data_IF_650750931340
#
_entry.id   IF_650750931340
#
_cell.length_a   1.000
_cell.length_b   1.000
_cell.length_c   1.000
_cell.angle_alpha   90.00
_cell.angle_beta   90.00
_cell.angle_gamma   90.00
#
_symmetry.space_group_name_H-M   'P 1'
#
loop_
_entity.id
_entity.type
_entity.pdbx_description
1 polymer ?
#
# COMPACT_ATOMS: atom_id res chain seq x y z
N UNK A 1 4.92 -39.94 -51.05
CA UNK A 1 4.31 -38.66 -51.76
C UNK A 1 3.06 -38.67 -50.53
N UNK A 2 1.85 -39.48 -50.73
CA UNK A 2 1.13 -39.15 -49.79
C UNK A 2 1.14 -39.63 -48.37
N UNK A 3 2.18 -40.15 -47.85
CA UNK A 3 2.36 -40.64 -46.20
C UNK A 3 2.82 -39.12 -45.58
N UNK A 4 3.97 -38.57 -46.38
CA UNK A 4 4.62 -37.33 -45.89
C UNK A 4 4.43 -36.28 -45.87
N UNK A 5 3.35 -36.16 -46.63
CA UNK A 5 2.39 -35.26 -46.67
C UNK A 5 1.01 -35.17 -45.10
N UNK A 6 0.79 -36.06 -45.20
CA UNK A 6 0.00 -36.86 -43.99
C UNK A 6 0.51 -36.48 -42.43
N UNK A 7 1.48 -37.03 -42.68
CA UNK A 7 2.32 -36.29 -41.48
C UNK A 7 2.93 -35.04 -41.19
N UNK A 8 3.09 -34.06 -42.09
CA UNK A 8 3.45 -32.71 -42.14
C UNK A 8 1.93 -32.38 -41.52
N UNK A 9 1.18 -32.67 -41.95
CA UNK A 9 -0.19 -32.16 -41.78
C UNK A 9 -0.35 -32.34 -40.37
N UNK A 10 -0.67 -33.47 -39.65
CA UNK A 10 -0.67 -34.23 -38.39
C UNK A 10 0.50 -33.13 -37.18
N UNK A 11 1.83 -32.82 -37.82
CA UNK A 11 2.40 -32.26 -37.00
C UNK A 11 2.41 -30.96 -36.99
N UNK A 12 1.47 -30.35 -38.17
CA UNK A 12 1.35 -28.95 -38.15
C UNK A 12 -0.25 -28.49 -36.96
N UNK A 13 -1.35 -30.17 -37.24
CA UNK A 13 -2.61 -29.80 -36.16
C UNK A 13 -2.10 -30.42 -34.84
N UNK A 14 -1.20 -31.23 -34.27
CA UNK A 14 -0.46 -30.88 -33.07
C UNK A 14 0.27 -29.69 -32.36
N UNK A 15 1.09 -28.79 -33.54
CA UNK A 15 1.41 -28.03 -33.07
C UNK A 15 0.68 -26.64 -32.50
N UNK A 16 -0.74 -26.54 -33.79
CA UNK A 16 -1.11 -25.59 -33.62
C UNK A 16 -2.55 -25.99 -32.23
N UNK A 17 -2.81 -27.15 -31.57
CA UNK A 17 -3.37 -27.63 -30.93
C UNK A 17 -2.97 -26.91 -28.98
N UNK A 18 -1.39 -26.64 -28.79
CA UNK A 18 -0.96 -26.11 -28.26
C UNK A 18 -0.86 -24.65 -27.66
N UNK A 19 -1.33 -23.88 -28.96
CA UNK A 19 -1.71 -22.48 -28.30
C UNK A 19 -3.32 -22.42 -27.26
N UNK A 20 -3.25 -22.92 -26.21
CA UNK A 20 -4.46 -22.88 -25.44
C UNK A 20 -4.02 -21.41 -24.96
N UNK A 21 -4.89 -20.26 -25.58
CA UNK A 21 -4.53 -19.49 -24.78
C UNK A 21 -5.36 -19.27 -23.36
N UNK A 22 -4.12 -18.92 -22.98
CA UNK A 22 -4.27 -19.24 -21.19
C UNK A 22 -5.44 -17.67 -21.02
N UNK A 23 -6.82 -18.18 -20.90
CA UNK A 23 -7.43 -17.20 -19.88
C UNK A 23 -7.02 -16.28 -18.88
N UNK A 24 -6.59 -15.23 -19.12
CA UNK A 24 -6.97 -13.68 -17.93
C UNK A 24 -7.27 -14.54 -16.67
N UNK A 25 -7.52 -14.81 -15.55
CA UNK A 25 -7.93 -15.20 -14.28
C UNK A 25 -8.45 -13.97 -13.89
N UNK A 26 -9.60 -14.15 -13.37
CA UNK A 26 -10.37 -12.58 -12.59
C UNK A 26 -10.05 -12.86 -10.83
N UNK A 27 -9.72 -11.47 -10.84
CA UNK A 27 -9.67 -10.89 -9.00
C UNK A 27 -10.45 -10.61 -9.15
N UNK A 28 -11.25 -10.84 -8.04
CA UNK A 28 -12.78 -9.91 -6.71
C UNK A 28 -11.32 -8.98 -6.25
N UNK A 29 -11.77 -7.34 -6.09
CA UNK A 29 -12.05 -6.15 -5.25
C UNK A 29 -11.91 -6.65 -3.93
N UNK A 30 -11.52 -6.33 -3.03
CA UNK A 30 -11.69 -6.71 -1.68
C UNK A 30 -10.77 -5.39 -0.46
N UNK A 31 -10.85 -5.72 0.22
CA UNK A 31 -9.86 -5.03 1.13
C UNK A 31 -8.72 -5.58 1.92
N UNK A 32 -8.46 -7.12 0.76
CA UNK A 32 -7.02 -7.53 1.52
C UNK A 32 -6.72 -8.03 2.72
N UNK A 33 -7.04 -8.62 3.78
CA UNK A 33 -7.26 -8.76 4.77
C UNK A 33 -5.33 -8.89 5.94
N UNK A 34 -5.16 -10.21 4.56
CA UNK A 34 -3.45 -10.15 4.56
C UNK A 34 -2.26 -9.98 4.00
N UNK A 35 -2.71 -8.29 3.51
CA UNK A 35 -1.79 -7.40 3.26
C UNK A 35 -0.82 -6.78 4.54
N UNK A 36 0.65 -6.96 4.59
CA UNK A 36 1.28 -6.10 5.12
C UNK A 36 0.62 -4.78 5.20
N UNK A 37 0.18 -3.72 6.13
CA UNK A 37 0.01 -2.49 5.40
C UNK A 37 0.59 -1.39 6.49
N UNK A 38 1.27 -2.05 7.68
CA UNK A 38 1.94 -1.22 8.64
C UNK A 38 2.47 0.23 8.25
N UNK A 39 1.65 1.61 9.05
CA UNK A 39 1.59 2.83 8.92
C UNK A 39 2.77 3.36 9.29
N UNK A 40 3.50 2.41 10.61
CA UNK A 40 4.46 3.34 11.38
C UNK A 40 3.81 4.43 12.43
N UNK A 41 2.65 4.38 12.89
CA UNK A 41 2.04 5.84 13.39
C UNK A 41 2.90 5.97 14.88
N UNK A 42 3.04 7.21 15.09
CA UNK A 42 3.69 6.97 16.64
C UNK A 42 4.87 6.34 16.84
N UNK A 43 5.66 5.55 15.56
CA UNK A 43 6.84 4.59 15.97
C UNK A 43 7.77 4.94 14.77
N UNK A 44 7.43 5.87 13.76
CA UNK A 44 8.44 6.01 12.33
C UNK A 44 9.63 6.63 13.27
N UNK A 45 10.28 6.76 13.85
CA UNK A 45 11.56 7.92 15.00
C UNK A 45 12.24 6.40 15.16
N UNK A 46 11.43 5.83 15.84
CA UNK A 46 11.97 4.52 16.71
C UNK A 46 12.33 3.22 15.55
N UNK A 47 11.60 3.12 14.41
CA UNK A 47 11.64 1.86 13.43
C UNK A 47 13.21 2.78 12.47
N UNK A 48 13.16 4.38 12.05
CA UNK A 48 14.23 4.76 11.11
C UNK A 48 15.60 4.19 12.28
N UNK A 49 15.63 4.21 13.11
CA UNK A 49 16.90 3.76 14.08
C UNK A 49 16.79 2.25 13.97
N UNK A 50 16.31 1.52 13.91
CA UNK A 50 16.46 0.03 14.11
C UNK A 50 16.58 -0.09 12.39
N UNK A 51 16.15 0.25 11.10
CA UNK A 51 15.58 -0.04 9.77
C UNK A 51 16.95 0.05 9.33
N UNK A 52 17.99 0.64 9.76
CA UNK A 52 19.43 0.70 8.71
C UNK A 52 20.37 -0.47 9.45
N UNK A 53 19.79 -1.04 10.16
CA UNK A 53 21.12 -2.43 10.88
C UNK A 53 20.27 -3.40 9.67
N UNK A 54 18.28 -3.37 10.12
CA UNK A 54 17.52 -4.71 9.62
C UNK A 54 17.55 -5.01 7.91
N UNK A 55 18.51 -3.46 7.52
CA UNK A 55 18.39 -3.86 5.97
C UNK A 55 19.75 -4.34 5.77
N UNK A 56 20.76 -4.14 6.30
CA UNK A 56 21.88 -4.74 5.83
C UNK A 56 21.72 -6.60 6.54
N UNK A 57 21.31 -7.01 7.57
CA UNK A 57 21.02 -7.99 7.48
C UNK A 57 20.19 -8.70 6.56
N UNK A 58 19.01 -7.99 5.75
CA UNK A 58 18.08 -8.38 4.98
C UNK A 58 18.94 -8.05 3.58
N UNK A 59 20.07 -7.74 3.14
CA UNK A 59 20.43 -7.30 1.81
C UNK A 59 21.93 -8.65 1.75
N UNK A 60 22.26 -8.75 3.35
CA UNK A 60 23.15 -10.32 4.11
C UNK A 60 22.36 -11.52 3.06
N UNK A 61 21.01 -11.52 3.46
CA UNK A 61 20.25 -12.92 2.97
C UNK A 61 19.66 -12.80 1.35
N UNK A 62 19.91 -11.97 0.73
CA UNK A 62 19.08 -11.61 -0.16
C UNK A 62 19.52 -10.95 -1.19
N UNK A 63 20.55 -11.42 -1.97
CA UNK A 63 21.43 -11.22 -3.42
C UNK A 63 20.47 -9.67 -4.36
N UNK A 64 19.38 -9.94 -4.49
CA UNK A 64 18.88 -9.20 -5.45
C UNK A 64 18.39 -7.93 -5.02
N UNK A 65 18.28 -7.91 -3.39
CA UNK A 65 17.83 -6.62 -2.78
C UNK A 65 19.51 -5.56 -2.57
N UNK A 66 20.31 -7.02 -2.20
CA UNK A 66 21.94 -6.26 -1.85
C UNK A 66 22.54 -5.44 -3.52
N UNK A 67 21.85 -6.18 -4.29
CA UNK A 67 22.69 -5.52 -5.67
C UNK A 67 21.77 -4.22 -6.38
N UNK A 68 20.19 -4.37 -5.62
CA UNK A 68 19.48 -3.31 -6.28
C UNK A 68 19.66 -2.10 -5.37
N UNK A 69 19.64 -2.27 -4.01
CA UNK A 69 20.34 -1.10 -2.98
C UNK A 69 21.50 -0.54 -3.67
N UNK A 70 22.50 -0.82 -3.83
CA UNK A 70 24.40 -0.71 -4.23
C UNK A 70 23.83 0.37 -5.37
N UNK A 71 22.79 -0.46 -6.39
CA UNK A 71 22.79 0.28 -7.30
C UNK A 71 22.25 1.42 -7.56
N UNK A 72 20.99 1.57 -6.95
CA UNK A 72 20.23 3.05 -6.08
C UNK A 72 20.98 3.81 -5.79
N UNK A 73 21.96 3.27 -4.44
CA UNK A 73 22.57 3.95 -3.64
C UNK A 73 23.79 4.87 -4.63
N UNK A 74 24.11 4.26 -5.71
CA UNK A 74 25.27 5.27 -6.38
C UNK A 74 24.56 6.08 -8.18
N UNK A 75 22.93 5.69 -7.90
CA UNK A 75 22.27 6.89 -8.35
C UNK A 75 21.78 7.74 -7.65
N UNK A 76 21.53 7.48 -6.84
CA UNK A 76 21.01 8.03 -5.58
C UNK A 76 22.02 9.55 -5.33
N UNK A 77 23.42 9.00 -5.45
CA UNK A 77 24.72 9.40 -5.03
C UNK A 77 24.64 10.87 -6.50
N UNK A 78 24.42 10.63 -7.48
CA UNK A 78 24.44 11.66 -8.68
C UNK A 78 23.24 12.99 -8.79
N UNK A 79 22.09 12.04 -8.80
CA UNK A 79 20.85 12.49 -8.82
C UNK A 79 20.24 13.36 -7.58
N UNK A 80 20.57 13.05 -6.29
CA UNK A 80 20.15 13.83 -5.01
C UNK A 80 20.62 15.49 -5.21
N UNK A 81 21.61 16.04 -5.76
CA UNK A 81 21.87 17.43 -6.17
C UNK A 81 20.95 18.04 -6.71
N UNK A 82 19.98 17.41 -7.67
CA UNK A 82 19.60 18.11 -8.24
C UNK A 82 17.73 18.04 -7.95
N UNK A 83 17.61 17.42 -6.50
CA UNK A 83 16.30 17.49 -6.25
C UNK A 83 16.08 18.66 -5.33
N UNK A 84 14.81 19.15 -4.74
CA UNK A 84 14.26 19.32 -3.68
C UNK A 84 13.64 18.53 -2.80
N UNK A 85 13.91 18.31 -1.92
CA UNK A 85 13.44 17.29 -1.39
C UNK A 85 12.83 17.81 0.58
N UNK A 86 12.03 17.26 0.83
CA UNK A 86 10.83 17.78 1.82
C UNK A 86 11.74 17.66 3.30
N UNK A 87 11.52 18.49 4.22
CA UNK A 87 12.49 18.26 5.92
C UNK A 87 12.05 16.72 5.86
N UNK A 88 13.27 16.09 6.73
CA UNK A 88 13.30 14.98 7.29
C UNK A 88 13.07 13.95 6.20
N UNK A 89 13.19 13.75 4.71
CA UNK A 89 13.39 13.24 3.59
C UNK A 89 15.23 12.98 3.52
N UNK A 90 15.33 11.58 4.42
CA UNK A 90 16.73 11.08 3.82
C UNK A 90 17.54 10.13 2.91
N UNK A 91 18.56 10.26 2.65
CA UNK A 91 18.72 9.16 1.99
C UNK A 91 18.31 7.77 1.45
N UNK A 92 18.10 7.00 2.61
CA UNK A 92 17.23 5.72 2.65
C UNK A 92 16.24 5.80 1.44
N UNK A 93 15.30 7.05 1.37
CA UNK A 93 13.87 7.26 1.44
C UNK A 93 14.02 7.19 -0.40
N UNK A 94 14.84 8.35 -0.83
CA UNK A 94 15.71 8.41 -1.78
C UNK A 94 15.84 6.86 -2.92
N UNK A 95 16.62 6.26 -2.26
CA UNK A 95 17.31 4.73 -2.93
C UNK A 95 15.75 3.66 -2.72
N UNK A 96 15.24 3.78 -2.07
CA UNK A 96 13.89 3.34 -1.77
C UNK A 96 13.26 2.77 -3.05
N UNK A 97 12.91 4.37 -3.00
CA UNK A 97 12.03 4.61 -4.29
C UNK A 97 13.04 4.37 -5.52
N UNK A 98 14.45 4.27 -5.72
CA UNK A 98 14.61 3.91 -6.52
C UNK A 98 15.00 2.39 -7.40
N UNK A 99 14.92 1.92 -5.64
CA UNK A 99 14.19 0.62 -6.34
C UNK A 99 13.37 -0.46 -6.78
N UNK A 100 12.45 0.19 -5.91
CA UNK A 100 11.46 0.27 -6.43
C UNK A 100 10.78 0.47 -7.93
N UNK A 101 11.32 1.03 -7.81
CA UNK A 101 10.82 1.74 -9.80
C UNK A 101 12.02 1.51 -10.50
N UNK A 102 13.18 0.28 -10.40
CA UNK A 102 13.73 -0.16 -11.09
C UNK A 102 13.62 -1.53 -11.75
N UNK A 103 12.47 -1.11 -12.98
CA UNK A 103 11.73 -2.56 -13.33
C UNK A 103 13.05 -3.27 -14.42
N UNK A 104 14.19 -3.36 -14.62
CA UNK A 104 14.81 -3.82 -14.88
C UNK A 104 15.27 -5.28 -13.96
N UNK A 105 15.25 -5.10 -12.64
CA UNK A 105 14.69 -6.63 -12.05
C UNK A 105 13.62 -6.78 -11.44
N UNK A 106 13.26 -7.78 -10.97
CA UNK A 106 12.32 -8.46 -10.53
C UNK A 106 11.74 -7.79 -8.75
N UNK A 107 12.60 -7.49 -8.55
CA UNK A 107 13.05 -6.96 -6.90
C UNK A 107 11.24 -6.25 -6.09
N UNK A 108 10.97 -5.03 -7.02
CA UNK A 108 9.20 -4.27 -6.88
C UNK A 108 8.19 -5.61 -6.62
N UNK A 109 8.41 -6.28 -7.74
CA UNK A 109 7.33 -7.68 -7.61
C UNK A 109 7.79 -8.67 -6.54
N UNK A 110 8.51 -9.10 -6.32
CA UNK A 110 8.77 -9.76 -5.22
C UNK A 110 8.67 -9.37 -3.64
N UNK A 111 8.97 -7.67 -3.29
CA UNK A 111 8.38 -7.05 -2.49
C UNK A 111 6.79 -7.11 -3.04
N UNK A 112 6.44 -6.54 -3.49
CA UNK A 112 4.05 -6.41 -3.85
C UNK A 112 4.14 -7.56 -3.53
N UNK A 113 4.56 -9.26 -4.25
CA UNK A 113 4.17 -10.51 -3.55
C UNK A 113 4.37 -10.58 -1.91
N UNK A 114 5.70 -10.22 -1.50
CA UNK A 114 5.20 -10.49 0.04
C UNK A 114 4.50 -9.22 0.91
N UNK A 115 4.26 -8.02 0.24
CA UNK A 115 3.07 -7.18 1.05
C UNK A 115 1.92 -7.83 1.08
N UNK A 116 1.61 -8.71 -0.11
CA UNK A 116 0.37 -8.57 -0.72
C UNK A 116 0.05 -10.24 0.88
N UNK A 117 0.94 -11.01 0.51
CA UNK A 117 0.61 -11.85 1.96
C UNK A 117 1.10 -12.22 3.33
N UNK A 118 2.13 -11.65 3.01
CA UNK A 118 2.82 -11.61 4.69
C UNK A 118 2.36 -10.98 5.95
N UNK A 119 1.30 -10.38 5.42
CA UNK A 119 0.23 -9.38 6.43
C UNK A 119 -0.20 -10.62 7.62
N UNK A 120 -0.89 -12.18 7.39
CA UNK A 120 -1.58 -13.02 7.86
C UNK A 120 -1.63 -13.08 9.13
N UNK A 121 -0.71 -12.83 10.07
CA UNK A 121 -0.37 -12.19 11.63
C UNK A 121 1.39 -12.16 12.05
N UNK A 122 1.45 -11.24 12.49
CA UNK A 122 2.56 -10.70 13.25
C UNK A 122 3.64 -11.96 12.98
N UNK A 123 3.47 -12.77 13.64
CA UNK A 123 4.22 -14.19 13.36
C UNK A 123 5.03 -14.57 12.53
N UNK A 124 3.64 -14.09 11.06
CA UNK A 124 4.20 -14.87 10.07
C UNK A 124 4.85 -13.49 9.42
N UNK A 125 4.69 -12.51 9.09
CA UNK A 125 5.72 -11.14 9.34
C UNK A 125 6.48 -11.26 9.64
N UNK A 126 7.47 -11.65 10.91
CA UNK A 126 8.51 -11.50 11.40
C UNK A 126 9.56 -12.81 11.05
N UNK A 127 8.62 -13.65 10.96
CA UNK A 127 8.87 -14.95 10.14
C UNK A 127 9.63 -15.04 9.03
N UNK A 128 8.50 -14.41 8.30
CA UNK A 128 9.14 -14.98 7.00
C UNK A 128 8.82 -13.49 5.36
N UNK A 129 8.64 -12.45 6.11
CA UNK A 129 8.80 -10.87 4.93
C UNK A 129 10.28 -10.27 5.18
N UNK A 130 10.39 -10.65 4.13
CA UNK A 130 12.28 -10.64 3.82
C UNK A 130 12.57 -8.92 3.30
N UNK A 131 11.46 -8.06 3.32
CA UNK A 131 11.56 -6.48 2.95
C UNK A 131 11.22 -5.67 3.78
N UNK A 132 11.81 -5.67 5.24
CA UNK A 132 10.77 -5.27 6.35
C UNK A 132 11.52 -3.87 6.41
N UNK A 133 12.49 -3.95 6.15
CA UNK A 133 13.47 -1.98 6.20
C UNK A 133 13.06 -1.49 4.49
N UNK A 134 12.67 -2.05 3.25
CA UNK A 134 12.57 -1.42 1.91
C UNK A 134 10.95 -1.24 2.47
N UNK A 135 10.02 -2.16 2.71
CA UNK A 135 8.44 -1.59 3.25
C UNK A 135 8.61 -0.34 3.92
N UNK A 136 9.38 -0.23 5.57
CA UNK A 136 9.29 1.10 5.71
C UNK A 136 9.75 2.76 5.35
N UNK A 137 11.14 2.34 4.65
CA UNK A 137 11.49 3.34 3.89
C UNK A 137 10.59 3.68 2.94
N UNK A 138 9.89 2.97 1.79
CA UNK A 138 9.20 3.33 1.26
C UNK A 138 7.95 3.87 1.73
N UNK A 139 7.27 3.02 2.83
CA UNK A 139 5.98 3.91 3.39
C UNK A 139 6.67 5.26 4.05
N UNK A 140 7.51 5.79 4.70
CA UNK A 140 8.18 6.77 5.26
C UNK A 140 8.12 7.84 3.65
N UNK A 141 9.02 7.51 3.09
CA UNK A 141 9.34 8.39 1.43
C UNK A 141 7.67 8.65 1.13
N UNK A 142 6.57 8.28 1.12
CA UNK A 142 5.75 8.86 0.55
C UNK A 142 4.98 9.02 1.35
N UNK A 143 4.77 9.13 2.64
CA UNK A 143 4.39 10.05 4.08
C UNK A 143 5.17 11.39 3.77
N UNK A 144 5.86 11.71 3.72
CA UNK A 144 7.09 12.79 3.33
C UNK A 144 6.63 13.82 2.16
N UNK A 145 6.71 12.96 0.86
CA UNK A 145 6.95 13.28 -0.41
C UNK A 145 5.48 14.33 -0.32
N UNK A 146 4.44 13.65 0.06
CA UNK A 146 2.93 13.63 0.17
C UNK A 146 2.70 15.09 1.01
N UNK A 147 3.74 14.95 2.20
CA UNK A 147 3.42 16.03 3.22
C UNK A 147 1.95 15.59 4.01
N UNK A 148 1.65 16.89 4.90
CA UNK A 148 0.13 16.57 5.76
C UNK A 148 -0.77 17.20 4.49
N UNK A 149 -2.26 16.47 5.15
CA UNK A 149 -3.23 17.35 4.74
C UNK A 149 -3.90 16.18 3.59
N UNK A 150 -3.26 15.41 3.10
CA UNK A 150 -3.88 14.16 1.64
C UNK A 150 -5.13 14.93 0.85
N UNK A 151 -6.44 14.35 0.86
CA UNK A 151 -7.09 14.93 0.37
C UNK A 151 -7.96 16.61 0.57
N UNK A 152 -7.60 16.43 2.13
CA UNK A 152 -8.15 17.99 2.71
C UNK A 152 -7.32 19.03 2.05
N UNK A 153 -6.35 19.08 1.48
CA UNK A 153 -5.85 20.13 0.53
C UNK A 153 -6.51 20.79 -0.63
N UNK A 154 -7.05 19.32 -1.60
CA UNK A 154 -7.35 19.78 -2.97
C UNK A 154 -8.04 18.45 -3.44
N UNK A 155 -8.41 18.50 -4.45
CA UNK A 155 -9.08 16.91 -4.67
C UNK A 155 -8.84 15.58 -5.06
N UNK A 156 -7.60 15.29 -4.59
CA UNK A 156 -6.35 14.40 -5.05
C UNK A 156 -5.72 14.33 -6.38
N UNK A 157 -4.85 13.52 -6.52
CA UNK A 157 -4.17 13.28 -8.11
C UNK A 157 -4.79 12.07 -8.87
N UNK A 158 -5.29 12.54 -10.02
CA UNK A 158 -6.11 11.80 -10.86
C UNK A 158 -4.77 10.77 -11.61
N UNK A 159 -4.56 9.64 -11.41
CA UNK A 159 -4.13 8.53 -12.19
C UNK A 159 -4.49 7.30 -12.69
N UNK A 160 -3.73 6.64 -13.50
CA UNK A 160 -3.79 5.58 -14.22
C UNK A 160 -3.35 4.04 -13.90
N UNK A 161 -3.63 3.25 -14.28
CA UNK A 161 -2.70 2.20 -14.52
C UNK A 161 -3.36 0.74 -15.06
N UNK A 162 -2.60 0.07 -15.99
CA UNK A 162 -3.00 -0.49 -17.00
C UNK A 162 -2.48 -1.92 -16.41
N UNK A 163 -3.16 -3.17 -16.44
CA UNK A 163 -2.50 -4.52 -15.79
C UNK A 163 -2.74 -5.67 -17.18
N UNK A 164 -2.12 -6.12 -18.24
CA UNK A 164 -2.07 -6.97 -18.56
C UNK A 164 -2.09 -8.37 -18.21
N UNK A 165 -1.98 -8.87 -16.93
CA UNK A 165 -2.53 -10.20 -16.37
C UNK A 165 -3.78 -10.55 -15.60
N UNK A 166 -4.74 -9.42 -14.65
CA UNK A 166 -5.45 -9.84 -14.45
C UNK A 166 -6.57 -9.10 -14.51
N UNK A 167 -7.91 -9.79 -14.47
CA UNK A 167 -9.27 -9.19 -14.90
C UNK A 167 -9.87 -8.61 -13.14
N UNK A 168 -9.51 -7.14 -12.87
CA UNK A 168 -9.91 -6.88 -11.25
C UNK A 168 -11.40 -6.49 -12.03
N UNK A 169 -12.11 -7.69 -10.51
CA UNK A 169 -13.88 -7.27 -10.76
C UNK A 169 -14.13 -6.62 -9.88
N UNK A 170 -14.71 -5.26 -9.30
CA UNK A 170 -15.32 -4.97 -8.14
C UNK A 170 -16.55 -6.37 -7.49
N UNK A 171 -16.89 -6.32 -6.73
CA UNK A 171 -18.39 -7.21 -6.27
C UNK A 171 -19.37 -6.05 -6.22
N UNK A 172 -19.81 -4.71 -5.75
CA UNK A 172 -21.12 -3.63 -6.60
C UNK A 172 -20.31 -2.32 -6.26
N UNK A 173 -20.35 -1.29 -7.25
CA UNK A 173 -20.57 -0.56 -6.69
C UNK A 173 -20.96 -0.04 -5.58
N UNK A 174 -19.79 0.88 -5.16
CA UNK A 174 -19.71 1.72 -3.58
C UNK A 174 -19.23 0.81 -2.47
N UNK A 175 -18.76 -0.36 -2.54
CA UNK A 175 -17.82 -1.11 -1.81
C UNK A 175 -16.46 -0.87 -1.69
N UNK A 176 -16.05 -0.67 -0.77
CA UNK A 176 -14.22 -0.39 0.18
C UNK A 176 -13.48 -1.10 -0.50
N UNK A 177 -12.07 -0.96 -1.12
CA UNK A 177 -11.28 -1.89 -1.60
C UNK A 177 -9.49 -1.15 -1.41
N UNK A 178 -8.84 -2.07 -1.48
CA UNK A 178 -7.60 -1.65 -1.11
C UNK A 178 -6.88 -2.67 -2.04
N UNK A 179 -5.91 -1.68 -2.62
CA UNK A 179 -4.88 -2.49 -3.31
C UNK A 179 -3.76 -2.99 -3.35
N UNK A 180 -3.66 -3.48 -1.60
CA UNK A 180 -3.14 -4.22 -0.93
C UNK A 180 -1.24 -4.33 -1.45
N UNK A 181 -1.10 -3.49 -1.53
CA UNK A 181 0.37 -3.51 -2.11
C UNK A 181 0.91 -1.86 -2.43
N UNK A 182 2.08 -1.41 -2.51
CA UNK A 182 2.82 -0.24 -3.60
C UNK A 182 2.21 -0.50 -4.59
N UNK A 183 1.23 0.36 -5.33
CA UNK A 183 0.68 0.53 -6.61
C UNK A 183 1.01 1.60 -7.40
N UNK A 184 2.30 1.35 -8.60
CA UNK A 184 2.82 2.35 -9.33
C UNK A 184 1.44 2.41 -10.71
N UNK A 185 1.62 3.78 -10.63
CA UNK A 185 0.68 4.54 -11.59
C UNK A 185 0.91 5.98 -12.08
N UNK A 186 0.58 5.99 -13.11
CA UNK A 186 1.06 7.42 -13.99
C UNK A 186 -0.05 8.53 -14.20
N UNK A 187 0.46 9.68 -13.72
CA UNK A 187 -0.67 10.93 -14.24
C UNK A 187 -0.39 10.80 -15.98
N UNK A 188 0.03 10.12 -16.52
CA UNK A 188 0.07 10.36 -18.23
C UNK A 188 -1.03 8.66 -18.55
N UNK A 189 -2.10 9.02 -18.73
CA UNK A 189 -2.95 7.91 -18.94
C UNK A 189 -2.47 6.89 -20.35
N UNK A 190 -1.99 8.02 -21.51
CA UNK A 190 -1.34 7.09 -22.87
C UNK A 190 0.08 6.08 -22.39
N UNK A 191 1.01 6.40 -21.29
CA UNK A 191 1.99 5.99 -20.32
C UNK A 191 1.08 4.78 -19.52
N UNK A 192 -0.10 4.70 -18.89
CA UNK A 192 -0.65 3.80 -17.97
C UNK A 192 -1.06 2.54 -19.14
N UNK A 193 -1.46 2.80 -19.94
CA UNK A 193 -2.25 2.29 -21.03
C UNK A 193 -1.36 0.94 -22.12
N UNK A 194 0.45 1.23 -21.58
CA UNK A 194 1.42 0.74 -22.57
C UNK A 194 1.93 -0.95 -21.16
N UNK A 195 1.16 -0.30 -20.09
CA UNK A 195 1.16 -1.62 -19.16
C UNK A 195 0.45 -2.67 -19.23
N UNK A 196 -0.59 -2.83 -19.81
CA UNK A 196 -1.69 -4.07 -20.04
C UNK A 196 -3.12 -3.18 -20.30
N UNK A 197 -4.08 -4.46 -21.08
CA UNK A 197 -5.22 -4.18 -21.74
C UNK A 197 -5.69 -5.48 -21.17
N UNK A 198 -5.81 -5.83 -19.89
CA UNK A 198 -6.73 -6.48 -19.01
C UNK A 198 -8.04 -6.20 -17.91
N UNK A 199 -7.08 -4.98 -17.10
CA UNK A 199 -7.85 -4.21 -16.64
C UNK A 199 -7.03 -2.76 -16.75
N UNK A 200 -7.83 -1.74 -16.97
CA UNK A 200 -7.46 -0.28 -16.45
C UNK A 200 -7.81 0.67 -15.37
N UNK A 201 -7.17 0.44 -14.72
CA UNK A 201 -7.74 1.37 -13.52
C UNK A 201 -8.02 3.39 -13.81
N UNK A 202 -8.43 3.72 -13.18
CA UNK A 202 -8.89 5.34 -13.25
C UNK A 202 -9.25 5.53 -11.83
N UNK A 203 -8.24 6.23 -11.27
CA UNK A 203 -7.42 6.04 -9.78
C UNK A 203 -8.46 7.57 -9.80
N UNK A 204 -8.20 8.19 -8.44
CA UNK A 204 -8.38 8.92 -7.68
C UNK A 204 -7.65 9.52 -6.61
N UNK A 205 -6.46 9.26 -5.74
CA UNK A 205 -5.80 9.05 -4.94
C UNK A 205 -5.70 10.48 -4.16
N UNK A 206 -5.93 9.93 -2.42
CA UNK A 206 -5.35 11.18 -1.39
C UNK A 206 -4.08 11.10 -1.13
N UNK A 207 -3.33 10.04 -0.82
CA UNK A 207 -2.16 9.58 -0.23
C UNK A 207 -1.29 8.95 -1.40
N UNK A 208 -1.49 8.71 -2.91
CA UNK A 208 0.00 8.25 -4.03
C UNK A 208 0.29 9.73 -3.65
N UNK A 209 2.28 9.45 -3.77
CA UNK A 209 2.82 10.70 -4.09
C UNK A 209 3.60 10.84 -5.37
N UNK A 210 3.68 11.54 -6.06
CA UNK A 210 4.64 11.63 -7.36
C UNK A 210 5.48 11.59 -6.72
N UNK A 211 6.06 10.64 -7.38
CA UNK A 211 7.65 10.46 -7.37
C UNK A 211 8.46 10.26 -8.82
N UNK A 212 7.70 10.89 -10.21
CA UNK A 212 8.87 11.09 -11.09
C UNK A 212 10.33 11.28 -10.87
N UNK A 213 10.57 12.19 -10.17
CA UNK A 213 11.92 13.15 -9.76
C UNK A 213 12.90 12.13 -9.14
N UNK A 214 12.17 10.89 -8.79
CA UNK A 214 12.99 9.97 -7.97
C UNK A 214 13.19 8.64 -8.54
N UNK A 215 12.20 8.51 -9.39
CA UNK A 215 11.46 7.05 -10.23
C UNK A 215 12.98 6.88 -11.37
N UNK A 216 13.83 6.15 -11.54
CA UNK A 216 14.15 5.19 -12.89
C UNK A 216 14.12 5.47 -13.92
N UNK A 217 12.82 6.16 -14.15
CA UNK A 217 11.99 5.93 -15.45
C UNK A 217 11.32 7.37 -15.68
N UNK A 218 11.77 8.50 -15.50
CA UNK A 218 10.97 9.60 -15.43
C UNK A 218 9.94 10.03 -16.48
N UNK A 219 10.12 9.90 -17.40
CA UNK A 219 8.77 9.37 -18.18
C UNK A 219 7.79 8.66 -18.04
N UNK A 220 7.86 7.88 -17.30
CA UNK A 220 6.32 7.24 -16.59
C UNK A 220 5.66 8.03 -15.82
N UNK A 221 5.99 8.38 -15.42
CA UNK A 221 5.44 10.29 -14.26
C UNK A 221 4.61 9.58 -13.29
N UNK A 222 5.41 8.36 -13.04
CA UNK A 222 4.92 7.52 -11.85
C UNK A 222 4.60 8.40 -10.42
N UNK A 223 3.28 8.14 -9.93
CA UNK A 223 2.67 8.35 -8.85
C UNK A 223 2.45 7.29 -8.02
N UNK A 224 3.29 6.82 -6.67
CA UNK A 224 3.28 5.51 -6.11
C UNK A 224 2.03 5.52 -5.36
N UNK A 225 1.07 4.38 -4.65
CA UNK A 225 0.36 4.79 -4.22
C UNK A 225 0.70 3.86 -2.80
N UNK A 226 0.18 3.90 -1.22
CA UNK A 226 0.72 2.86 0.03
C UNK A 226 -0.44 2.16 0.09
N UNK A 227 -0.20 0.72 0.51
CA UNK A 227 -0.77 -0.29 0.35
C UNK A 227 -2.19 -0.12 1.51
N UNK A 228 -2.34 0.78 2.40
CA UNK A 228 -3.04 0.94 3.41
C UNK A 228 -4.05 2.20 3.12
N UNK A 229 -4.20 2.73 1.30
CA UNK A 229 -5.49 3.50 1.02
C UNK A 229 -6.50 2.70 1.10
N UNK A 230 -7.94 3.41 0.93
CA UNK A 230 -8.84 2.90 1.00
C UNK A 230 -9.41 3.80 -0.58
N UNK A 231 -10.02 2.78 -1.08
CA UNK A 231 -11.08 3.47 -2.02
C UNK A 231 -12.31 2.65 -2.32
N UNK A 232 -13.29 4.09 -2.77
CA UNK A 232 -14.79 3.77 -3.04
C UNK A 232 -14.75 2.82 -4.68
N UNK A 233 -15.45 2.02 -5.22
CA UNK A 233 -15.38 1.62 -6.47
C UNK A 233 -16.46 2.80 -6.77
N UNK A 234 -16.58 3.62 -7.74
CA UNK A 234 -17.44 4.45 -8.41
C UNK A 234 -17.82 4.33 -9.80
N UNK A 235 -17.09 3.45 -10.36
CA UNK A 235 -17.49 2.57 -11.77
C UNK A 235 -17.04 1.41 -12.34
N UNK A 236 -17.51 0.86 -12.75
CA UNK A 236 -16.88 -0.61 -13.36
C UNK A 236 -17.56 -0.88 -14.80
N UNK A 237 -17.12 -1.20 -15.88
CA UNK A 237 -17.62 -1.66 -17.02
C UNK A 237 -16.63 -2.51 -17.63
N UNK A 238 -16.82 -3.37 -18.88
CA UNK A 238 -16.75 -3.85 -19.61
C UNK A 238 -16.48 -3.30 -21.24
N UNK A 239 -15.14 -3.27 -21.47
CA UNK A 239 -14.79 -2.93 -22.82
C UNK A 239 -14.22 -3.73 -23.47
N UNK A 240 -14.82 -4.65 -24.52
CA UNK A 240 -14.65 -5.67 -25.08
C UNK A 240 -13.96 -7.07 -23.45
N UNK A 241 -12.46 -7.51 -24.01
CA UNK A 241 -11.84 -7.85 -23.21
C UNK A 241 -11.34 -6.94 -22.04
N UNK A 242 -11.20 -5.55 -22.10
CA UNK A 242 -10.96 -5.17 -20.70
C UNK A 242 -11.83 -4.65 -19.85
N UNK A 243 -11.31 -4.93 -19.01
CA UNK A 243 -12.01 -4.42 -17.41
C UNK A 243 -11.40 -2.89 -17.11
N UNK A 244 -12.14 -1.82 -17.09
CA UNK A 244 -12.11 -0.72 -17.13
C UNK A 244 -12.79 -0.20 -15.46
N UNK A 245 -11.92 0.18 -14.43
CA UNK A 245 -12.23 0.26 -12.80
C UNK A 245 -12.28 1.77 -12.54
N UNK A 246 -12.95 1.95 -11.74
CA UNK A 246 -12.73 3.80 -11.44
C UNK A 246 -12.96 3.75 -9.97
N UNK A 247 -11.78 4.26 -9.09
CA UNK A 247 -11.67 4.25 -7.67
C UNK A 247 -11.27 5.78 -7.04
N UNK A 248 -12.41 5.94 -6.16
CA UNK A 248 -12.35 7.19 -5.55
C UNK A 248 -11.49 7.05 -4.06
N UNK A 249 -10.37 7.74 -4.12
CA UNK A 249 -10.22 7.99 -1.92
C UNK A 249 -10.82 9.12 -2.06
N UNK A 250 -11.09 8.44 -0.18
CA UNK A 250 -11.90 9.68 -0.07
C UNK A 250 -11.18 9.98 2.06
N UNK A 251 -10.07 9.86 1.09
CA UNK A 251 -9.17 10.94 2.81
C UNK A 251 -8.97 9.71 3.66
N UNK A 252 -9.17 8.12 3.30
CA UNK A 252 -9.38 7.35 4.45
C UNK A 252 -8.40 6.15 3.99
N UNK A 253 -7.46 5.64 5.12
CA UNK A 253 -6.80 4.42 5.32
C UNK A 253 -7.25 3.76 6.28
N UNK A 254 -6.64 2.17 6.01
CA UNK A 254 -6.66 0.79 6.65
C UNK A 254 -5.78 0.33 6.65
N UNK A 255 -5.27 0.22 8.28
CA UNK A 255 -4.25 -1.12 8.34
C UNK A 255 -3.90 -1.53 9.56
N UNK A 256 -4.16 -2.94 9.19
CA UNK A 256 -4.02 -3.99 10.52
C UNK A 256 -3.20 -4.50 10.96
N UNK A 257 -1.93 -3.52 10.80
CA UNK A 257 -0.74 -3.38 11.55
C UNK A 257 0.02 -1.96 12.12
N UNK A 258 0.43 -1.95 12.76
CA UNK A 258 1.07 -0.49 13.32
C UNK A 258 2.21 -0.72 14.01
N UNK A 259 3.49 -0.90 14.11
CA UNK A 259 4.86 -0.61 14.84
C UNK A 259 5.22 -2.42 14.76
N UNK A 260 5.06 -3.03 13.83
CA UNK A 260 4.87 -4.74 13.93
C UNK A 260 5.75 -5.36 14.31
N UNK A 261 7.27 -4.77 13.63
CA UNK A 261 8.68 -4.92 13.89
C UNK A 261 9.09 -4.59 15.43
N UNK A 262 7.82 -3.56 16.07
CA UNK A 262 8.58 -3.30 17.32
C UNK A 262 7.65 -3.95 18.81
N UNK A 263 6.68 -4.52 18.57
CA UNK A 263 5.75 -5.61 18.66
C UNK A 263 4.28 -5.48 19.00
N UNK A 264 3.94 -4.81 18.09
CA UNK A 264 2.95 -3.92 17.51
C UNK A 264 1.86 -5.68 16.97
N UNK A 265 0.66 -6.00 17.37
CA UNK A 265 -0.10 -7.46 17.01
C UNK A 265 -0.72 -6.67 15.85
N UNK A 266 -1.73 -7.83 15.19
CA UNK A 266 -2.24 -7.74 14.25
C UNK A 266 -3.88 -7.57 14.85
N UNK A 267 -4.28 -6.40 13.98
CA UNK A 267 -5.92 -5.98 14.30
C UNK A 267 -6.58 -6.74 13.86
N UNK A 268 -7.71 -7.35 13.90
CA UNK A 268 -8.72 -7.94 13.63
C UNK A 268 -9.97 -6.82 12.30
N UNK A 269 -9.73 -6.00 12.95
CA UNK A 269 -10.11 -4.81 12.47
C UNK A 269 -9.58 -3.57 11.81
N UNK A 270 -8.84 -3.05 10.83
CA UNK A 270 -8.38 -2.44 10.37
C UNK A 270 -8.69 -0.78 11.28
N UNK A 271 -7.72 -0.16 11.67
CA UNK A 271 -7.88 1.00 12.32
C UNK A 271 -7.72 2.54 10.97
N UNK A 272 -8.38 2.91 10.75
CA UNK A 272 -8.84 4.01 10.34
C UNK A 272 -8.49 5.48 10.81
N UNK A 273 -7.28 5.98 10.31
CA UNK A 273 -6.92 7.17 10.35
C UNK A 273 -7.69 8.15 9.57
N UNK A 274 -8.29 9.19 10.02
CA UNK A 274 -8.64 10.21 9.53
C UNK A 274 -6.98 11.10 9.23
N UNK A 275 -6.52 11.66 8.01
CA UNK A 275 -5.29 12.94 8.38
C UNK A 275 -5.82 13.47 9.29
N UNK A 276 -4.86 13.54 10.63
CA UNK A 276 -4.55 14.19 11.48
C UNK A 276 -5.22 15.69 11.21
N UNK A 277 -6.86 15.67 12.08
CA UNK A 277 -7.47 17.10 12.47
C UNK A 277 -8.50 16.86 12.70
N UNK A 278 -9.11 16.15 13.17
CA UNK A 278 -10.27 15.81 13.90
C UNK A 278 -9.96 14.98 15.41
N UNK A 279 -10.59 15.45 16.50
CA UNK A 279 -10.58 15.00 17.78
C UNK A 279 -11.65 13.67 17.62
N UNK A 280 -10.40 12.37 17.87
CA UNK A 280 -11.09 11.54 18.80
C UNK A 280 -12.50 11.74 19.26
N UNK A 281 -13.42 10.70 18.70
CA UNK A 281 -14.80 10.45 19.18
C UNK A 281 -14.40 9.48 20.38
N UNK A 282 -14.73 9.71 21.50
CA UNK A 282 -14.34 9.21 22.78
C UNK A 282 -14.65 7.70 22.46
N UNK A 283 -14.35 6.78 22.90
CA UNK A 283 -14.02 5.21 23.11
C UNK A 283 -15.27 5.01 23.85
N UNK A 284 -16.20 3.94 23.75
CA UNK A 284 -17.25 3.56 24.11
C UNK A 284 -16.94 2.86 25.66
N UNK A 285 -15.71 2.92 25.87
CA UNK A 285 -15.21 2.33 27.01
C UNK A 285 -14.41 3.46 28.19
N UNK A 286 -14.58 4.32 27.55
CA UNK A 286 -14.75 5.72 28.44
C UNK A 286 -16.30 6.39 29.14
N UNK A 287 -17.16 5.78 28.34
CA UNK A 287 -18.07 6.10 29.05
C UNK A 287 -19.40 5.34 29.74
N UNK A 288 -18.60 4.10 30.08
CA UNK A 288 -18.83 3.28 30.85
C UNK A 288 -18.19 3.69 32.41
N UNK A 289 -16.96 4.05 32.63
CA UNK A 289 -16.38 4.65 33.70
C UNK A 289 -16.99 5.61 34.50
N UNK A 290 -17.77 6.25 33.79
CA UNK A 290 -18.24 7.63 34.40
C UNK A 290 -19.69 7.58 35.17
N UNK A 291 -19.91 6.50 35.11
CA UNK A 291 -21.27 5.94 35.58
C UNK A 291 -21.35 5.42 37.01
N UNK A 292 -19.89 5.19 37.94
CA UNK A 292 -19.79 4.43 38.73
C UNK A 292 -19.34 5.15 40.02
N UNK A 293 -19.84 6.10 40.53
CA UNK A 293 -19.54 6.66 41.58
C UNK A 293 -21.13 6.83 42.43
N UNK A 294 -21.29 6.12 42.85
CA UNK A 294 -22.42 5.81 44.11
C UNK A 294 -21.55 6.64 45.10
N UNK A 295 -21.95 8.25 46.05
CA UNK A 295 -21.72 8.30 46.71
C UNK A 295 -22.16 7.68 47.65
N UNK A 296 -21.61 6.94 48.64
CA UNK A 296 -22.39 6.62 49.80
C UNK A 296 -22.40 7.98 50.87
N UNK A 297 -23.00 8.56 51.25
CA UNK A 297 -23.30 9.08 52.44
C UNK A 297 -23.62 8.67 53.81
N UNK A 298 -22.30 8.97 54.53
CA UNK A 298 -22.10 8.12 55.89
C UNK A 298 -23.31 8.71 56.62
N UNK A 299 -24.40 7.71 57.48
CA UNK A 299 -25.08 8.00 57.98
C UNK A 299 -24.62 8.05 59.79
N UNK A 300 -24.00 9.46 59.90
CA UNK A 300 -23.24 9.78 61.37
C UNK A 300 -23.44 11.14 61.78
N UNK A 301 -24.30 12.27 61.00
CA UNK A 301 -24.02 13.54 61.52
C UNK A 301 -25.56 13.95 61.29
N UNK A 302 -26.22 13.48 61.92
CA UNK A 302 -27.32 13.91 62.66
C UNK A 302 -26.76 14.68 63.82
N UNK A 303 -26.49 16.42 63.21
CA UNK A 303 -26.64 17.19 64.87
C UNK A 303 -27.12 18.40 64.46
N UNK A 304 -28.51 18.19 65.42
CA UNK A 304 -29.55 19.37 65.78
C UNK A 304 -29.43 20.35 66.48
N UNK A 305 -28.67 21.39 65.21
CA UNK A 305 -28.99 22.71 66.33
C UNK A 305 -30.27 23.19 66.10
N UNK A 306 -30.34 23.85 67.24
CA UNK A 306 -32.04 24.58 67.86
C UNK A 306 -31.40 25.77 68.41
N UNK A 307 -32.41 26.88 67.63
CA UNK A 307 -32.63 28.32 68.37
C UNK A 307 -32.54 28.87 66.48
N UNK A 308 -34.27 30.06 66.43
CA UNK A 308 -34.76 30.54 67.31
C UNK A 308 -34.85 31.92 66.85
N UNK A 309 -35.89 32.69 66.66
CA UNK A 309 -36.97 32.35 66.41
C UNK A 309 -37.74 32.19 65.55
#
# INVERSE_FOLDING_TARGET
MILEDLLMVLSCLSLHALWKVRAVPILPLSLVPDTFDDAYVGCSEEMEEKAGLLLKEEMARHALLRESWEAAQEAWAHRRHKLTLPPGFKAQHGVAIMVYTNSSNTLYWELNQAVRTGGGSRELYMRHFPFKALHFYLTRALQLLRGSGGCSRGPGEVVFRGVGSLHFEPKRLGDSVRLGQFTSSSVDERVARRFGNATFFNLRTCFGAPIQALSVFPEEREVLIPPHEVFLVTGFSQDGAQSIVTLWSYDQTCSHFNCAYLGGEKRRGCVSSRAVGQPEAPSTEALALQSGKTLLLDPRKLQLSRAGP
#
